data_IF_536397686963
#
_entry.id   IF_536397686963
#
_cell.length_a   1.000
_cell.length_b   1.000
_cell.length_c   1.000
_cell.angle_alpha   90.00
_cell.angle_beta   90.00
_cell.angle_gamma   90.00
#
_symmetry.space_group_name_H-M   'P 1'
#
loop_
_entity.id
_entity.type
_entity.pdbx_description
1 polymer ?
#
# COMPACT_ATOMS: atom_id res chain seq x y z
N UNK A 1 -10.99 12.75 27.18
CA UNK A 1 -10.04 12.52 25.93
C UNK A 1 -10.23 11.15 25.28
N UNK A 2 -11.19 10.83 24.42
CA UNK A 2 -11.15 9.93 23.47
C UNK A 2 -10.06 9.70 22.45
N UNK A 3 -9.61 8.47 23.40
CA UNK A 3 -8.42 8.34 22.35
C UNK A 3 -8.70 7.67 21.15
N UNK A 4 -8.19 8.52 19.54
CA UNK A 4 -8.64 7.80 18.54
C UNK A 4 -7.58 6.50 18.84
N UNK A 5 -8.10 5.04 19.38
CA UNK A 5 -8.21 4.24 19.11
C UNK A 5 -8.19 2.65 17.62
N UNK A 6 -9.18 3.72 16.74
CA UNK A 6 -9.70 3.34 15.80
C UNK A 6 -9.07 3.26 14.13
N UNK A 7 -8.03 4.15 14.65
CA UNK A 7 -7.14 4.01 13.08
C UNK A 7 -5.91 2.95 13.18
N UNK A 8 -6.18 2.24 12.49
CA UNK A 8 -5.57 0.93 11.72
C UNK A 8 -4.30 1.07 11.67
N UNK A 9 -3.55 0.43 12.26
CA UNK A 9 -1.93 0.46 12.49
C UNK A 9 -1.16 0.02 11.46
N UNK A 10 0.06 0.66 10.64
CA UNK A 10 0.81 0.96 9.19
C UNK A 10 0.74 -0.46 9.31
N UNK A 11 1.51 -1.32 9.89
CA UNK A 11 1.69 -3.08 9.60
C UNK A 11 0.22 -3.47 9.28
N UNK A 12 -0.70 -3.18 9.44
CA UNK A 12 -2.60 -3.52 9.15
C UNK A 12 -3.22 -3.49 7.79
N UNK A 13 -2.89 -1.84 7.80
CA UNK A 13 -2.90 -1.42 6.15
C UNK A 13 -2.28 -1.86 5.00
N UNK A 14 -1.17 -2.51 5.42
CA UNK A 14 0.15 -2.50 4.55
C UNK A 14 0.02 -4.15 3.84
N UNK A 15 -0.35 -4.78 5.25
CA UNK A 15 -0.47 -6.02 4.50
C UNK A 15 -2.14 -6.44 3.83
N UNK A 16 -3.04 -5.75 4.07
CA UNK A 16 -4.56 -5.33 3.39
C UNK A 16 -3.57 -5.24 2.10
N UNK A 17 -3.03 -4.12 1.58
CA UNK A 17 -2.65 -3.66 0.19
C UNK A 17 -1.97 -4.71 -0.31
N UNK A 18 -0.97 -5.60 0.56
CA UNK A 18 -0.60 -6.70 -0.48
C UNK A 18 -1.99 -8.14 -0.54
N UNK A 19 -2.41 -8.30 0.17
CA UNK A 19 -3.71 -9.18 0.05
C UNK A 19 -4.24 -8.98 -0.84
N UNK A 20 -5.05 -7.55 -1.27
CA UNK A 20 -5.68 -6.69 -2.60
C UNK A 20 -4.51 -7.01 -3.78
N UNK A 21 -3.27 -6.79 -3.51
CA UNK A 21 -2.51 -7.02 -4.60
C UNK A 21 -2.24 -8.44 -5.12
N UNK A 22 -2.18 -9.47 -4.12
CA UNK A 22 -2.17 -10.77 -4.68
C UNK A 22 -3.61 -11.33 -5.41
N UNK A 23 -4.58 -10.49 -4.97
CA UNK A 23 -5.92 -10.76 -5.14
C UNK A 23 -5.94 -10.63 -6.57
N UNK A 24 -5.72 -9.34 -7.00
CA UNK A 24 -5.66 -8.84 -8.47
C UNK A 24 -4.74 -9.19 -9.49
N UNK A 25 -3.89 -10.17 -8.60
CA UNK A 25 -2.83 -10.82 -9.78
C UNK A 25 -3.58 -11.93 -10.50
N UNK A 26 -4.23 -13.24 -9.41
CA UNK A 26 -5.18 -14.02 -9.56
C UNK A 26 -6.32 -13.65 -10.63
N UNK A 27 -6.88 -12.67 -10.39
CA UNK A 27 -8.03 -11.79 -11.13
C UNK A 27 -7.48 -11.55 -12.54
N UNK A 28 -6.06 -11.31 -12.77
CA UNK A 28 -5.84 -11.02 -14.11
C UNK A 28 -5.73 -12.19 -15.02
N UNK A 29 -5.55 -13.46 -14.38
CA UNK A 29 -5.58 -14.91 -14.77
C UNK A 29 -6.88 -15.72 -15.25
N UNK A 30 -7.70 -14.77 -14.94
CA UNK A 30 -9.41 -15.47 -15.09
C UNK A 30 -9.77 -15.05 -16.47
N UNK A 31 -9.79 -16.15 -17.11
CA UNK A 31 -10.28 -15.69 -18.79
C UNK A 31 -11.38 -14.55 -18.79
N UNK A 32 -12.55 -14.89 -18.05
CA UNK A 32 -13.46 -13.98 -18.15
C UNK A 32 -13.23 -12.63 -17.54
N UNK A 33 -11.66 -12.23 -17.64
CA UNK A 33 -11.72 -10.60 -16.95
C UNK A 33 -10.41 -10.08 -18.03
N UNK A 34 -10.24 -10.70 -19.25
CA UNK A 34 -9.49 -10.39 -20.27
C UNK A 34 -9.93 -9.27 -20.89
N UNK A 35 -10.22 -8.24 -19.92
CA UNK A 35 -10.68 -6.66 -20.64
C UNK A 35 -10.33 -6.24 -20.96
N UNK A 36 -10.41 -5.18 -22.10
CA UNK A 36 -9.26 -3.88 -22.75
C UNK A 36 -9.57 -2.72 -21.82
N UNK A 37 -8.73 -2.21 -21.36
CA UNK A 37 -8.06 -1.54 -20.70
C UNK A 37 -7.75 -1.33 -19.09
N UNK A 38 -7.65 -2.94 -18.81
CA UNK A 38 -7.43 -3.27 -17.41
C UNK A 38 -5.49 -3.38 -17.42
N UNK A 39 -5.00 -3.06 -15.90
CA UNK A 39 -3.69 -3.26 -16.43
C UNK A 39 -3.24 -5.18 -16.31
N UNK A 40 -1.94 -5.19 -16.98
CA UNK A 40 -1.63 -6.36 -16.80
C UNK A 40 -1.41 -7.32 -15.98
N UNK A 41 -1.11 -8.51 -15.66
CA UNK A 41 -0.60 -8.75 -14.29
C UNK A 41 0.88 -8.65 -14.26
N UNK A 42 1.86 -8.41 -15.84
CA UNK A 42 2.85 -7.98 -14.77
C UNK A 42 2.89 -6.43 -14.36
N UNK A 43 2.10 -5.16 -14.78
CA UNK A 43 1.92 -4.46 -13.88
C UNK A 43 1.61 -4.52 -12.57
N UNK A 44 0.81 -5.36 -12.17
CA UNK A 44 0.16 -5.35 -10.86
C UNK A 44 1.50 -6.05 -10.10
N UNK A 45 2.04 -7.05 -10.84
CA UNK A 45 3.69 -8.25 -10.04
C UNK A 45 4.40 -6.48 -9.77
N UNK A 46 4.67 -5.88 -10.84
CA UNK A 46 5.53 -4.95 -10.38
C UNK A 46 5.58 -4.28 -9.38
N UNK A 47 3.92 -3.14 -9.27
CA UNK A 47 3.64 -2.79 -8.16
C UNK A 47 3.76 -3.33 -6.57
N UNK A 48 3.30 -4.77 -7.16
CA UNK A 48 3.51 -5.47 -5.61
C UNK A 48 4.60 -6.25 -5.17
N UNK A 49 5.38 -5.95 -5.99
CA UNK A 49 6.52 -6.56 -5.79
C UNK A 49 7.67 -4.89 -5.19
N UNK A 50 7.36 -3.33 -5.93
CA UNK A 50 7.63 -2.56 -5.47
C UNK A 50 7.17 -2.00 -3.88
N UNK A 51 6.04 -2.16 -3.97
CA UNK A 51 5.35 -2.13 -2.51
C UNK A 51 5.97 -3.16 -1.55
N UNK A 52 6.17 -4.13 -1.86
CA UNK A 52 7.01 -4.94 -0.74
C UNK A 52 8.39 -4.74 -0.70
N UNK A 53 9.14 -4.68 -1.04
CA UNK A 53 10.37 -3.98 -0.89
C UNK A 53 10.77 -2.44 -0.36
N UNK A 54 9.21 -1.60 -0.71
CA UNK A 54 9.25 -0.49 0.13
C UNK A 54 8.58 -1.00 1.89
N UNK A 55 8.01 -2.05 1.67
CA UNK A 55 8.21 -2.39 3.29
C UNK A 55 8.53 -3.03 4.41
N UNK A 56 9.66 -4.08 3.17
CA UNK A 56 11.00 -4.68 3.77
C UNK A 56 12.12 -3.23 4.57
N UNK A 57 12.08 -2.54 3.31
CA UNK A 57 13.18 -1.45 3.72
C UNK A 57 13.00 -0.78 4.45
N UNK A 58 11.31 0.03 5.15
CA UNK A 58 11.25 0.79 5.91
C UNK A 58 10.67 0.13 7.61
N UNK A 59 10.38 -1.08 7.24
CA UNK A 59 9.72 -1.94 8.56
C UNK A 59 7.84 -1.76 8.74
N UNK A 60 7.26 -1.51 7.66
CA UNK A 60 5.80 -1.11 7.49
C UNK A 60 5.80 -3.12 7.51
N UNK A 61 6.25 -4.04 7.13
CA UNK A 61 6.01 -5.51 6.83
C UNK A 61 6.11 -6.18 8.44
N UNK A 62 6.43 -5.36 9.63
CA UNK A 62 6.79 -5.53 10.67
C UNK A 62 5.87 -5.60 12.07
N UNK A 63 5.90 -6.15 12.72
CA UNK A 63 4.82 -6.41 13.79
C UNK A 63 5.04 -4.87 14.57
N UNK A 64 4.05 -4.48 15.52
CA UNK A 64 4.06 -2.95 16.01
C UNK A 64 4.85 -3.22 17.36
N UNK A 65 4.85 -4.12 18.11
CA UNK A 65 5.75 -4.67 18.99
C UNK A 65 7.43 -4.39 18.55
N UNK A 66 7.86 -4.42 17.56
CA UNK A 66 9.00 -5.00 17.22
C UNK A 66 9.72 -3.07 17.19
N UNK A 67 10.87 -2.98 17.36
CA UNK A 67 11.51 -1.26 17.40
C UNK A 67 11.83 -0.86 15.73
N UNK A 68 11.82 -2.05 14.82
CA UNK A 68 12.35 -2.13 13.85
C UNK A 68 10.78 -1.43 12.78
N UNK A 69 9.31 -1.47 13.65
CA UNK A 69 8.47 -1.02 12.80
C UNK A 69 8.45 0.29 12.47
N UNK A 70 7.43 0.53 11.42
CA UNK A 70 6.85 1.77 11.29
C UNK A 70 6.08 2.61 12.30
N UNK A 71 5.51 1.69 12.87
CA UNK A 71 4.27 1.84 13.89
C UNK A 71 5.22 2.24 14.81
N UNK A 72 6.12 1.46 15.55
CA UNK A 72 7.22 1.94 16.29
C UNK A 72 7.98 3.16 16.63
N UNK A 73 8.51 2.84 15.22
CA UNK A 73 9.84 4.08 15.28
C UNK A 73 9.19 5.89 14.91
N UNK A 74 7.87 5.66 14.46
CA UNK A 74 6.79 7.10 14.14
C UNK A 74 5.44 6.91 15.49
N UNK A 75 5.96 6.41 16.01
CA UNK A 75 4.98 6.44 17.49
C UNK A 75 4.86 7.85 18.25
N UNK A 76 5.93 8.27 18.01
CA UNK A 76 5.76 10.10 18.28
C UNK A 76 6.01 10.69 17.61
N UNK A 77 5.82 10.60 16.27
CA UNK A 77 5.64 11.74 15.04
C UNK A 77 4.95 11.38 14.18
N UNK A 78 3.67 12.09 15.01
CA UNK A 78 1.95 11.91 14.86
C UNK A 78 1.73 12.57 13.24
N UNK A 79 2.24 13.00 12.74
CA UNK A 79 2.12 13.79 11.36
C UNK A 79 2.52 12.86 10.21
N UNK A 80 3.66 12.31 10.60
CA UNK A 80 4.53 11.07 10.15
C UNK A 80 3.63 9.89 9.67
N UNK A 81 3.13 9.37 11.01
CA UNK A 81 2.61 8.42 11.00
C UNK A 81 1.16 8.07 10.44
N UNK A 82 0.64 9.20 10.62
CA UNK A 82 -0.85 9.34 10.13
C UNK A 82 -0.99 9.95 8.62
N UNK A 83 0.11 10.66 7.81
CA UNK A 83 0.36 10.27 6.57
C UNK A 83 0.42 9.05 5.78
N UNK A 84 1.55 8.46 7.04
CA UNK A 84 1.41 7.25 6.26
C UNK A 84 0.63 5.99 6.09
N UNK A 85 -0.50 6.42 7.09
CA UNK A 85 -2.05 5.37 7.72
C UNK A 85 -2.81 5.99 6.78
N UNK A 86 -2.81 7.45 6.00
CA UNK A 86 -3.58 8.04 5.36
C UNK A 86 -3.45 7.61 3.49
N UNK A 87 -2.30 7.73 3.32
CA UNK A 87 -1.67 7.12 1.65
C UNK A 87 -2.01 5.46 1.77
N UNK A 88 -1.67 4.71 2.67
CA UNK A 88 -2.14 3.68 2.93
C UNK A 88 -3.47 2.94 2.37
N UNK A 89 -4.04 3.73 3.15
CA UNK A 89 -6.07 4.18 3.28
C UNK A 89 -6.15 3.87 1.90
N UNK A 90 -5.86 4.64 1.29
CA UNK A 90 -6.15 5.40 -0.07
C UNK A 90 -5.77 4.33 -1.20
N UNK A 91 -4.58 3.97 -0.81
CA UNK A 91 -4.22 2.30 -1.46
C UNK A 91 -5.10 1.37 -1.63
N UNK A 92 -5.62 1.10 -0.13
CA UNK A 92 -6.66 -0.06 -0.28
C UNK A 92 -8.12 0.33 -0.84
N UNK A 93 -8.16 1.86 -0.63
CA UNK A 93 -9.75 2.12 -1.87
C UNK A 93 -9.23 2.03 -3.08
N UNK A 94 -7.94 2.19 -3.69
CA UNK A 94 -8.41 2.16 -5.13
C UNK A 94 -8.02 0.60 -5.45
N UNK A 95 -7.52 -0.15 -4.55
CA UNK A 95 -6.87 -1.66 -4.96
C UNK A 95 -8.52 -2.37 -5.05
N UNK A 96 -9.35 -1.83 -3.80
CA UNK A 96 -10.63 -2.77 -3.91
C UNK A 96 -11.59 -1.80 -4.75
N UNK A 97 -11.18 -0.54 -5.10
CA UNK A 97 -11.91 -0.39 -6.53
C UNK A 97 -11.47 -0.92 -7.94
N UNK A 98 -10.45 -0.93 -8.01
CA UNK A 98 -9.74 -2.46 -9.12
C UNK A 98 -10.17 -3.56 -9.42
N UNK A 99 -10.25 -4.31 -7.65
CA UNK A 99 -11.02 -5.42 -7.93
C UNK A 99 -12.65 -5.47 -8.25
N UNK A 100 -13.16 -4.57 -7.70
CA UNK A 100 -15.28 -4.23 -8.04
C UNK A 100 -15.06 -4.20 -9.84
N UNK A 101 -14.00 -3.68 -9.91
CA UNK A 101 -14.22 -3.39 -11.47
C UNK A 101 -13.79 -4.57 -12.60
N UNK A 102 -12.65 -5.47 -11.65
CA UNK A 102 -12.52 -7.09 -12.32
C UNK A 102 -13.62 -7.31 -12.28
N UNK A 103 -14.17 -7.70 -11.33
CA UNK A 103 -15.85 -8.49 -11.25
C UNK A 103 -16.96 -7.98 -12.09
N UNK A 104 -16.96 -6.72 -12.51
CA UNK A 104 -18.27 -6.62 -13.39
C UNK A 104 -19.15 -5.43 -12.33
N UNK A 105 -18.33 -5.20 -11.83
CA UNK A 105 -19.15 -4.72 -9.99
C UNK A 105 -19.48 -2.75 -10.22
N UNK A 106 -18.45 -2.28 -11.53
CA UNK A 106 -18.27 -1.06 -12.10
C UNK A 106 -18.40 -0.67 -13.50
N UNK A 107 -17.68 0.57 -13.71
CA UNK A 107 -17.58 0.82 -15.32
C UNK A 107 -16.18 0.62 -15.31
N UNK A 108 -15.92 -0.06 -16.47
CA UNK A 108 -14.95 -0.39 -16.95
C UNK A 108 -13.69 0.77 -17.34
N UNK A 109 -14.23 1.60 -17.73
CA UNK A 109 -13.85 2.90 -18.26
C UNK A 109 -12.59 3.33 -17.37
N UNK A 110 -12.83 3.19 -16.04
CA UNK A 110 -11.83 3.67 -14.89
C UNK A 110 -10.90 2.92 -14.62
N UNK A 111 -10.62 1.65 -15.39
CA UNK A 111 -9.45 0.99 -14.32
C UNK A 111 -8.32 1.07 -14.43
N UNK A 112 -7.97 1.67 -15.93
CA UNK A 112 -6.48 2.67 -16.16
C UNK A 112 -6.21 3.81 -15.61
N UNK A 113 -7.20 4.63 -15.00
CA UNK A 113 -7.05 5.89 -14.48
C UNK A 113 -6.83 5.46 -12.67
N UNK A 114 -7.83 4.46 -12.43
CA UNK A 114 -7.67 3.51 -10.73
C UNK A 114 -6.35 3.04 -10.53
N UNK A 115 -5.76 2.59 -11.62
CA UNK A 115 -4.45 1.68 -11.55
C UNK A 115 -3.01 3.60 -11.88
N UNK A 116 -4.07 3.88 -12.28
CA UNK A 116 -2.96 5.15 -12.26
C UNK A 116 -2.50 5.88 -10.72
N UNK A 117 -3.49 5.75 -10.07
CA UNK A 117 -3.79 6.55 -8.50
C UNK A 117 -3.15 5.80 -8.18
N UNK A 118 -3.01 4.15 -8.10
CA UNK A 118 -2.29 3.30 -7.30
C UNK A 118 -0.93 2.71 -7.86
N UNK A 119 -0.32 3.51 -8.50
CA UNK A 119 1.00 3.51 -8.88
C UNK A 119 1.59 5.06 -8.50
N UNK A 120 0.84 5.99 -8.35
CA UNK A 120 1.18 7.09 -7.71
C UNK A 120 1.49 7.17 -6.51
N UNK A 121 0.26 6.44 -5.59
CA UNK A 121 0.80 6.69 -3.81
C UNK A 121 1.41 5.86 -4.20
N UNK A 122 1.56 4.43 -4.10
CA UNK A 122 2.88 3.59 -4.01
C UNK A 122 4.08 4.64 -4.52
N UNK A 123 4.36 4.93 -5.33
CA UNK A 123 5.57 6.20 -5.72
C UNK A 123 5.75 7.58 -4.52
N UNK A 124 4.73 7.42 -3.94
CA UNK A 124 4.49 9.14 -3.33
C UNK A 124 5.11 8.53 -1.36
N UNK A 125 4.54 6.92 -1.01
CA UNK A 125 4.93 6.32 -0.09
C UNK A 125 6.52 6.66 -0.39
N UNK A 126 7.27 5.78 -1.53
CA UNK A 126 8.62 5.55 -1.39
C UNK A 126 9.14 6.66 -1.25
N UNK A 127 8.77 8.20 -2.27
CA UNK A 127 9.07 9.44 -1.88
C UNK A 127 9.35 10.09 -0.41
N UNK A 128 7.84 9.79 -0.27
CA UNK A 128 7.95 10.76 1.65
C UNK A 128 8.94 9.78 2.47
N UNK A 129 9.40 8.41 2.73
CA UNK A 129 9.99 8.02 3.66
C UNK A 129 11.46 8.58 2.79
N UNK A 130 11.83 8.35 1.46
CA UNK A 130 12.78 8.58 1.25
C UNK A 130 13.28 10.73 1.50
N UNK A 131 12.27 11.42 1.75
CA UNK A 131 13.17 12.30 2.36
C UNK A 131 13.25 12.39 3.41
N UNK A 132 13.09 11.37 4.64
CA UNK A 132 13.62 11.57 5.94
C UNK A 132 14.83 11.04 5.97
N UNK A 133 15.45 11.64 6.82
CA UNK A 133 16.65 11.58 7.30
C UNK A 133 16.93 9.95 7.68
N UNK A 134 17.84 8.88 7.20
CA UNK A 134 18.19 7.79 7.84
C UNK A 134 18.24 7.33 8.83
N UNK A 135 18.46 7.84 10.21
CA UNK A 135 19.11 7.87 11.22
C UNK A 135 17.36 8.03 11.85
N UNK A 136 16.15 8.54 11.33
CA UNK A 136 14.65 8.33 11.71
C UNK A 136 14.36 7.03 11.65
N UNK A 137 15.10 6.29 10.68
CA UNK A 137 14.24 4.94 10.38
C UNK A 137 15.21 3.55 10.06
N UNK A 138 16.46 3.83 10.09
CA UNK A 138 17.52 2.56 10.19
C UNK A 138 18.12 3.13 11.74
N UNK A 139 18.05 1.57 12.38
CA UNK A 139 18.81 1.30 13.43
C UNK A 139 20.00 1.47 13.00
N UNK A 140 20.71 2.75 13.24
CA UNK A 140 22.32 2.04 13.19
C UNK A 140 22.55 0.91 13.87
N UNK A 141 23.18 -0.07 13.49
CA UNK A 141 23.82 -1.23 14.10
C UNK A 141 24.81 -0.72 14.76
N UNK A 142 24.92 -0.90 16.57
CA UNK A 142 25.93 -0.47 16.90
C UNK A 142 26.76 -1.56 17.39
#
# INVERSE_FOLDING_TARGET
>A
MTRDTDSPDIVTLFSKCIVYLDALIRETKDPAYNLKDFPSEQEVRDVRQELNQWGITYGANRSISSTLSLDYKFRKHDYTRSTLQSQLGHLIEDLEGLRKLYKGESYQGEAKVVFGRVKSVVNELIRFLGHFPKELWLELER
#
